data_IF_323457207959
#
_entry.id   IF_323457207959
#
_cell.length_a   1.000
_cell.length_b   1.000
_cell.length_c   1.000
_cell.angle_alpha   90.00
_cell.angle_beta   90.00
_cell.angle_gamma   90.00
#
_symmetry.space_group_name_H-M   'P 1'
#
loop_
_entity.id
_entity.type
_entity.pdbx_description
1 polymer ?
#
# COMPACT_ATOMS: atom_id res chain seq x y z
N UNK A 1 -1.31 22.47 14.75
CA UNK A 1 -0.74 21.45 15.25
C UNK A 1 -1.50 19.71 14.70
N UNK A 2 -0.86 18.85 14.33
CA UNK A 2 -1.30 17.31 13.55
C UNK A 2 -2.03 16.49 14.83
N UNK A 3 -2.94 16.34 14.78
CA UNK A 3 -3.70 15.61 15.49
C UNK A 3 -3.58 14.13 15.22
N UNK A 4 -3.05 13.63 15.40
CA UNK A 4 -2.66 12.36 15.70
C UNK A 4 -4.03 11.81 16.67
N UNK A 5 -4.51 10.64 15.41
CA UNK A 5 -5.86 10.04 16.55
C UNK A 5 -5.64 8.14 16.01
N UNK A 6 -5.85 7.57 17.00
CA UNK A 6 -5.68 6.67 17.40
C UNK A 6 -6.86 5.66 18.13
N UNK A 7 -6.87 4.50 17.31
CA UNK A 7 -8.50 3.89 17.46
C UNK A 7 -7.76 2.13 17.94
N UNK A 8 -7.97 1.41 18.96
CA UNK A 8 -7.62 -0.11 19.38
C UNK A 8 -8.94 -0.78 18.55
N UNK A 9 -7.94 -1.61 17.53
CA UNK A 9 -9.32 -3.06 17.36
C UNK A 9 -8.76 -4.32 17.70
N UNK A 10 -7.75 -4.31 18.67
CA UNK A 10 -7.64 -5.46 19.22
C UNK A 10 -6.44 -6.11 18.26
N UNK A 11 -6.90 -6.35 17.09
CA UNK A 11 -5.86 -7.62 16.13
C UNK A 11 -4.73 -6.84 15.27
N UNK A 12 -3.88 -7.50 15.42
CA UNK A 12 -2.59 -7.03 14.21
C UNK A 12 -3.54 -6.89 12.91
N UNK A 13 -3.29 -5.59 12.12
CA UNK A 13 -3.73 -4.81 10.68
C UNK A 13 -2.19 -5.22 10.20
N UNK A 14 -3.34 -5.81 8.85
CA UNK A 14 -2.26 -6.24 8.19
C UNK A 14 -1.76 -5.96 6.94
N UNK A 15 -3.10 -5.32 6.13
CA UNK A 15 -3.40 -3.87 4.76
C UNK A 15 -4.32 -3.15 5.12
N UNK A 16 -4.07 -1.78 4.63
CA UNK A 16 -5.19 -0.80 5.07
C UNK A 16 -5.19 -0.41 3.41
N UNK A 17 -6.42 -0.12 2.79
CA UNK A 17 -7.09 0.44 1.65
C UNK A 17 -8.04 1.30 1.86
N UNK A 18 -7.92 2.86 0.90
CA UNK A 18 -8.82 3.54 0.72
C UNK A 18 -9.39 3.44 -0.12
N UNK A 19 -11.12 4.14 0.25
CA UNK A 19 -11.78 3.22 -0.62
C UNK A 19 -12.68 4.92 -1.56
N UNK A 20 -13.06 4.97 -2.46
CA UNK A 20 -13.35 6.49 -3.10
C UNK A 20 -14.60 6.72 -2.76
N UNK A 21 -15.29 8.01 -2.60
CA UNK A 21 -16.36 8.59 -2.07
C UNK A 21 -17.81 7.71 -2.91
N UNK A 22 -18.71 7.36 -2.74
CA UNK A 22 -19.85 7.18 -3.71
C UNK A 22 -19.77 7.46 -5.03
N UNK A 23 -19.87 6.64 -5.93
CA UNK A 23 -20.08 7.30 -7.34
C UNK A 23 -21.32 8.02 -7.77
N UNK A 24 -21.05 9.41 -7.88
CA UNK A 24 -22.37 10.51 -7.61
C UNK A 24 -22.21 11.03 -6.63
N UNK A 25 -21.74 11.15 -5.40
CA UNK A 25 -21.37 11.90 -4.65
C UNK A 25 -20.36 12.63 -4.56
N UNK A 26 -19.84 14.14 -5.54
CA UNK A 26 -18.85 14.98 -5.90
C UNK A 26 -19.01 15.59 -4.79
N UNK A 27 -17.76 15.61 -4.19
CA UNK A 27 -16.97 16.04 -3.12
C UNK A 27 -17.45 16.72 -1.80
N UNK A 28 -19.31 16.32 -1.64
CA UNK A 28 -19.71 16.37 -0.90
C UNK A 28 -20.36 15.25 0.64
N UNK A 29 -19.28 14.19 0.07
CA UNK A 29 -19.20 13.11 1.49
C UNK A 29 -18.87 13.44 2.49
N UNK A 30 -19.20 13.55 3.33
CA UNK A 30 -19.33 13.99 4.84
C UNK A 30 -18.54 12.64 5.13
N UNK A 31 -18.85 11.48 4.88
CA UNK A 31 -17.87 10.35 5.11
C UNK A 31 -17.20 9.88 4.22
N UNK A 32 -15.77 9.22 4.29
CA UNK A 32 -14.50 8.22 3.79
C UNK A 32 -14.94 7.05 4.64
N UNK A 33 -14.49 6.22 3.10
CA UNK A 33 -14.26 4.52 3.76
C UNK A 33 -13.27 4.21 3.33
N UNK A 34 -12.62 3.02 4.17
CA UNK A 34 -11.70 2.41 3.65
C UNK A 34 -11.82 0.42 4.33
N UNK A 35 -11.21 -0.12 4.06
CA UNK A 35 -10.62 -1.55 4.41
C UNK A 35 -9.89 -1.68 5.10
N UNK A 36 -9.76 -2.81 5.90
CA UNK A 36 -8.77 -2.95 6.36
C UNK A 36 -8.11 -5.22 6.64
N UNK A 37 -7.07 -5.48 6.23
CA UNK A 37 -7.16 -6.71 6.36
C UNK A 37 -6.83 -6.81 8.07
N UNK A 38 -7.31 -8.26 8.70
CA UNK A 38 -7.18 -8.50 9.85
C UNK A 38 -6.27 -9.71 10.13
N UNK A 39 -5.50 -10.10 10.40
CA UNK A 39 -4.88 -11.64 10.97
C UNK A 39 -5.19 -12.09 12.38
N UNK A 40 -4.92 -13.35 12.51
CA UNK A 40 -4.75 -13.90 13.63
C UNK A 40 -6.26 -14.84 14.07
N UNK A 41 -6.94 -15.23 15.32
CA UNK A 41 -8.11 -16.44 15.26
C UNK A 41 -9.15 -16.31 14.03
N UNK A 42 -9.60 -15.10 13.86
CA UNK A 42 -10.34 -14.84 12.85
C UNK A 42 -9.69 -13.77 12.15
N UNK A 43 -9.61 -14.41 10.68
CA UNK A 43 -9.14 -13.71 9.51
C UNK A 43 -10.16 -12.78 8.87
N UNK A 44 -10.37 -12.06 8.66
CA UNK A 44 -11.35 -10.61 8.42
C UNK A 44 -10.69 -9.82 7.81
N UNK A 45 -11.87 -9.66 6.49
CA UNK A 45 -11.45 -8.34 6.04
C UNK A 45 -12.61 -6.87 6.22
N UNK A 46 -12.44 -6.15 6.94
CA UNK A 46 -13.71 -4.88 8.08
C UNK A 46 -13.22 -3.76 6.66
N UNK A 47 -14.30 -3.40 6.49
CA UNK A 47 -15.17 -2.14 5.86
C UNK A 47 -14.92 -1.01 6.93
N UNK A 48 -14.74 0.00 7.38
CA UNK A 48 -14.43 1.25 7.97
C UNK A 48 -14.96 2.26 7.50
N UNK A 49 -15.79 3.47 8.43
CA UNK A 49 -16.40 4.33 7.54
C UNK A 49 -15.72 5.48 8.50
N UNK A 50 -15.21 6.49 8.35
CA UNK A 50 -14.38 7.69 9.01
C UNK A 50 -14.86 9.31 8.62
N UNK A 51 -15.02 10.34 9.50
CA UNK A 51 -15.48 11.42 9.11
C UNK A 51 -14.36 12.27 8.02
N UNK A 52 -14.91 12.67 7.13
CA UNK A 52 -14.07 13.84 6.11
C UNK A 52 -13.73 14.90 6.64
N UNK A 53 -12.81 14.92 7.08
CA UNK A 53 -11.84 16.39 7.73
C UNK A 53 -11.82 17.90 6.26
N UNK A 54 -12.19 17.41 5.65
CA UNK A 54 -12.74 19.31 4.71
C UNK A 54 -13.56 19.32 4.79
N UNK A 55 -15.00 18.61 5.73
CA UNK A 55 -16.55 18.73 5.80
C UNK A 55 -16.12 19.05 7.51
N UNK A 56 -15.40 18.97 8.24
CA UNK A 56 -15.40 19.26 9.90
C UNK A 56 -16.41 20.92 10.55
N UNK A 57 -17.14 21.07 10.26
CA UNK A 57 -18.22 21.81 10.64
C UNK A 57 -16.78 22.51 12.28
N UNK A 58 -17.05 23.75 12.15
CA UNK A 58 -16.62 24.55 13.59
C UNK A 58 -17.49 24.33 14.34
N UNK A 59 -18.11 22.89 15.25
CA UNK A 59 -19.42 23.01 15.35
C UNK A 59 -18.49 22.83 17.18
N UNK A 60 -18.50 23.61 17.93
CA UNK A 60 -18.20 23.77 19.29
C UNK A 60 -17.95 22.52 19.86
N UNK A 61 -16.69 22.30 20.75
CA UNK A 61 -16.32 21.15 21.27
C UNK A 61 -17.72 20.77 22.53
N UNK A 62 -18.13 19.54 21.80
CA UNK A 62 -19.10 18.84 22.79
C UNK A 62 -18.66 18.61 24.45
N UNK A 63 -18.97 19.39 25.28
CA UNK A 63 -19.09 19.46 26.96
C UNK A 63 -20.04 17.98 27.25
N UNK A 64 -19.19 17.28 26.48
CA UNK A 64 -19.50 15.19 26.79
C UNK A 64 -18.80 14.63 26.58
N UNK A 65 -18.72 13.72 28.02
CA UNK A 65 -17.36 12.91 27.74
C UNK A 65 -17.44 11.00 26.96
N UNK A 66 -18.13 11.66 25.92
CA UNK A 66 -18.09 10.43 24.87
C UNK A 66 -17.92 10.64 23.68
N UNK A 67 -16.28 11.03 23.52
CA UNK A 67 -15.43 11.01 22.51
C UNK A 67 -16.10 9.68 21.09
N UNK A 68 -16.45 10.47 20.22
CA UNK A 68 -17.14 9.94 19.01
C UNK A 68 -15.40 9.00 18.50
N UNK A 69 -15.85 7.09 17.83
CA UNK A 69 -14.99 6.84 17.89
C UNK A 69 -14.16 7.37 16.38
N UNK A 70 -12.47 6.89 16.57
CA UNK A 70 -11.73 7.74 15.00
C UNK A 70 -12.72 7.21 13.59
N UNK A 71 -12.71 5.80 13.72
CA UNK A 71 -13.45 4.82 12.90
C UNK A 71 -14.80 4.24 13.23
N UNK A 72 -15.83 3.75 12.64
CA UNK A 72 -16.76 2.96 12.83
C UNK A 72 -17.51 1.86 11.84
N UNK A 73 -17.27 0.40 12.19
CA UNK A 73 -16.92 -0.59 11.33
C UNK A 73 -18.26 -0.90 10.85
N UNK A 74 -18.69 -0.42 8.91
CA UNK A 74 -20.13 -0.59 9.20
C UNK A 74 -20.38 -2.04 8.16
N UNK A 75 -19.03 -2.72 7.72
CA UNK A 75 -19.09 -4.24 6.87
C UNK A 75 -17.90 -4.92 7.82
N UNK A 76 -18.15 -6.43 7.80
CA UNK A 76 -17.09 -7.05 7.26
C UNK A 76 -17.19 -8.52 6.58
N UNK A 77 -15.90 -9.21 5.95
CA UNK A 77 -16.31 -10.53 5.57
C UNK A 77 -14.85 -11.57 5.93
N UNK A 78 -15.42 -12.86 6.01
CA UNK A 78 -13.90 -13.61 6.17
C UNK A 78 -13.62 -13.91 4.99
N UNK A 79 -11.75 -14.24 5.49
CA UNK A 79 -11.19 -14.14 4.21
C UNK A 79 -10.33 -15.70 4.67
N UNK A 80 -10.26 -15.88 3.44
CA UNK A 80 -9.16 -17.94 3.66
C UNK A 80 -7.61 -17.38 3.66
N UNK A 81 -7.18 -17.24 4.91
CA UNK A 81 -5.57 -16.89 5.07
C UNK A 81 -5.74 -15.26 5.87
N UNK A 82 -4.44 -14.96 6.29
CA UNK A 82 -4.17 -13.31 6.78
C UNK A 82 -4.48 -13.20 5.19
N UNK A 83 -4.75 -11.98 5.50
CA UNK A 83 -4.87 -10.51 4.48
C UNK A 83 -3.18 -9.92 4.47
N UNK A 84 -2.96 -10.32 3.06
CA UNK A 84 -1.00 -9.68 2.93
C UNK A 84 -1.41 -8.59 2.26
N UNK A 85 -2.30 -8.12 1.54
CA UNK A 85 -2.15 -7.02 0.55
C UNK A 85 -3.94 -6.35 0.64
N UNK A 86 -4.46 -5.43 -0.07
CA UNK A 86 -5.65 -4.85 0.00
C UNK A 86 -5.31 -3.97 -1.47
N UNK A 87 -5.93 -4.24 -2.16
CA UNK A 87 -6.20 -2.99 -3.84
C UNK A 87 -7.32 -2.85 -4.04
N UNK A 88 -7.27 -1.42 -4.29
CA UNK A 88 -8.80 -1.41 -5.28
C UNK A 88 -8.77 -1.12 -6.34
N UNK A 89 -9.36 -1.66 -7.21
CA UNK A 89 -9.89 -2.20 -8.48
C UNK A 89 -10.61 -1.51 -9.20
N UNK A 90 -11.70 -1.07 -8.74
CA UNK A 90 -12.80 -0.19 -8.77
C UNK A 90 -13.17 1.07 -7.93
N UNK A 91 -14.21 1.54 -7.96
CA UNK A 91 -14.74 2.43 -6.63
C UNK A 91 -15.02 1.23 -6.26
N UNK A 92 -16.06 0.17 -6.38
CA UNK A 92 -16.89 -0.76 -6.04
C UNK A 92 -16.63 -2.68 -5.86
N UNK A 93 -15.17 -2.24 -6.19
CA UNK A 93 -14.44 -3.60 -5.88
C UNK A 93 -12.97 -3.78 -5.38
N UNK A 94 -12.79 -4.12 -4.53
CA UNK A 94 -11.47 -4.77 -4.38
C UNK A 94 -11.04 -5.85 -4.56
N UNK A 95 -9.75 -5.94 -4.38
CA UNK A 95 -8.53 -7.49 -4.26
C UNK A 95 -8.30 -7.51 -3.07
N UNK A 96 -7.71 -8.90 -2.64
CA UNK A 96 -6.54 -9.26 -1.37
C UNK A 96 -6.16 -10.15 -2.17
N UNK A 97 -4.70 -9.90 -1.20
CA UNK A 97 -3.61 -11.09 -1.39
C UNK A 97 -4.03 -11.72 0.02
N UNK A 98 -3.38 -13.22 -0.17
CA UNK A 98 -3.47 -14.33 1.11
C UNK A 98 -2.56 -14.70 1.63
N UNK A 99 -1.91 -14.99 2.56
CA UNK A 99 -1.35 -16.18 3.30
C UNK A 99 -1.25 -17.61 2.84
N UNK A 100 -1.87 -17.86 1.89
CA UNK A 100 -2.87 -19.06 1.35
C UNK A 100 -2.40 -19.04 -0.15
N UNK A 101 -1.75 -18.02 -0.37
CA UNK A 101 -1.40 -18.04 -2.00
C UNK A 101 -2.87 -17.69 -2.78
N UNK A 102 -3.69 -17.12 -2.07
CA UNK A 102 -5.20 -16.80 -3.04
C UNK A 102 -4.69 -15.27 -3.23
N UNK A 103 -5.61 -15.06 -4.39
CA UNK A 103 -6.07 -13.99 -4.66
C UNK A 103 -7.38 -13.76 -4.85
N UNK A 104 -8.09 -13.02 -4.50
CA UNK A 104 -9.85 -12.96 -3.48
C UNK A 104 -10.18 -11.45 -4.03
N UNK A 105 -11.24 -11.53 -4.99
CA UNK A 105 -12.19 -10.57 -5.15
C UNK A 105 -13.71 -10.28 -4.75
N UNK A 106 -13.41 -8.85 -4.25
CA UNK A 106 -14.33 -8.26 -3.42
C UNK A 106 -15.64 -7.20 -3.88
N UNK A 107 -16.76 -7.44 -3.23
CA UNK A 107 -18.04 -6.42 -4.35
C UNK A 107 -18.40 -5.70 -2.77
N UNK A 108 -17.70 -4.40 -3.12
CA UNK A 108 -17.92 -3.32 -1.78
C UNK A 108 -19.41 -2.34 -2.23
N UNK A 109 -20.35 -2.72 -1.47
CA UNK A 109 -21.40 -1.83 -1.53
C UNK A 109 -21.85 -1.14 -0.47
N UNK A 110 -21.32 0.48 -0.53
CA UNK A 110 -21.52 1.25 0.57
C UNK A 110 -23.20 1.70 0.24
N UNK A 111 -23.74 2.35 1.35
CA UNK A 111 -24.70 2.44 1.82
C UNK A 111 -25.16 4.11 2.76
N UNK A 112 -25.76 4.88 2.23
CA UNK A 112 -26.22 6.08 3.38
C UNK A 112 -26.60 5.49 3.98
N UNK A 113 -26.60 4.37 4.64
CA UNK A 113 -26.61 3.92 5.89
C UNK A 113 -25.57 2.45 6.31
N UNK A 114 -24.98 3.05 7.29
CA UNK A 114 -23.95 2.29 7.92
C UNK A 114 -24.45 0.45 7.52
N UNK A 115 -25.70 0.19 7.93
CA UNK A 115 -26.38 -0.89 8.59
C UNK A 115 -26.00 -1.70 7.05
N UNK A 116 -26.71 -1.02 5.75
CA UNK A 116 -26.35 -1.75 4.34
C UNK A 116 -25.25 -1.87 3.93
N UNK A 117 -24.03 -1.54 4.01
CA UNK A 117 -23.42 -1.46 3.28
C UNK A 117 -22.32 -3.02 3.45
N UNK A 118 -22.67 -3.46 2.42
CA UNK A 118 -21.80 -5.18 1.84
C UNK A 118 -20.12 -4.76 1.67
N UNK A 119 -19.68 -6.03 2.25
CA UNK A 119 -18.75 -6.57 1.56
C UNK A 119 -19.11 -8.32 1.06
N UNK A 120 -18.79 -8.90 0.04
CA UNK A 120 -18.58 -9.80 -0.75
C UNK A 120 -17.97 -10.63 -1.38
N UNK A 121 -17.79 -11.53 -0.72
CA UNK A 121 -16.62 -12.11 -1.77
C UNK A 121 -17.24 -12.46 -3.25
N UNK A 122 -16.94 -12.44 -4.23
CA UNK A 122 -17.19 -12.61 -5.62
C UNK A 122 -16.69 -13.85 -6.47
N UNK A 123 -15.16 -13.65 -5.94
CA UNK A 123 -14.22 -15.05 -6.67
C UNK A 123 -12.89 -15.39 -5.77
N UNK A 124 -12.43 -16.42 -6.00
CA UNK A 124 -11.10 -16.71 -5.29
C UNK A 124 -10.14 -17.35 -6.46
N UNK A 125 -9.05 -17.08 -6.30
CA UNK A 125 -7.96 -18.24 -7.11
C UNK A 125 -6.97 -18.01 -6.78
N UNK A 126 -6.53 -19.25 -6.84
CA UNK A 126 -5.19 -19.66 -6.05
C UNK A 126 -4.04 -19.34 -7.21
N UNK A 127 -2.69 -18.00 -6.75
CA UNK A 127 -2.42 -17.33 -7.53
C UNK A 127 -0.77 -18.33 -7.04
N UNK A 128 -0.13 -18.28 -6.16
CA UNK A 128 1.24 -19.11 -6.11
C UNK A 128 0.83 -20.45 -4.86
N UNK A 129 1.84 -20.84 -5.48
CA UNK A 129 2.02 -22.38 -5.15
C UNK A 129 3.47 -22.71 -4.96
N UNK A 130 4.33 -23.14 -3.87
CA UNK A 130 5.53 -23.76 -4.25
C UNK A 130 5.74 -25.19 -5.21
N UNK A 131 6.51 -25.70 -5.77
CA UNK A 131 6.46 -26.87 -6.50
C UNK A 131 6.04 -28.44 -5.57
N UNK A 132 6.34 -28.12 -4.46
CA UNK A 132 5.24 -29.20 -3.64
C UNK A 132 4.22 -29.35 -3.32
N UNK A 133 3.40 -28.81 -4.17
CA UNK A 133 1.47 -28.27 -4.05
C UNK A 133 1.03 -27.31 -3.06
N UNK A 134 2.46 -27.37 -1.94
CA UNK A 134 2.09 -26.08 -0.35
C UNK A 134 1.25 -25.05 -1.04
N UNK A 135 0.66 -23.97 -0.38
CA UNK A 135 0.49 -22.64 -0.86
C UNK A 135 1.55 -21.90 -0.28
N UNK A 136 2.08 -20.81 -1.02
CA UNK A 136 3.13 -20.08 -1.14
C UNK A 136 2.48 -18.69 -0.65
N UNK A 137 2.85 -17.73 0.37
CA UNK A 137 2.12 -16.38 0.38
C UNK A 137 1.87 -15.57 -0.51
N UNK A 138 0.77 -14.99 -0.88
CA UNK A 138 0.84 -13.95 -2.09
C UNK A 138 0.86 -12.74 -1.20
N UNK A 139 2.48 -12.54 -1.61
CA UNK A 139 3.28 -11.22 -0.95
C UNK A 139 2.89 -9.72 -1.20
N UNK A 140 2.28 -9.53 -2.43
CA UNK A 140 1.35 -8.17 -2.79
C UNK A 140 0.57 -8.08 -3.87
N UNK A 141 -0.05 -6.94 -4.42
CA UNK A 141 -0.88 -6.94 -5.65
C UNK A 141 -0.52 -5.46 -5.88
N UNK A 142 -0.76 -5.82 -7.31
CA UNK A 142 -0.66 -4.27 -8.60
C UNK A 142 -1.69 -4.36 -9.30
N UNK A 143 -3.03 -3.09 -9.71
CA UNK A 143 -3.90 -2.97 -10.36
C UNK A 143 -2.87 -2.47 -11.49
N UNK A 144 -3.37 -3.02 -12.88
CA UNK A 144 -2.56 -2.50 -14.07
C UNK A 144 -3.21 -0.85 -14.40
N UNK A 145 -2.65 -0.13 -14.77
CA UNK A 145 -3.30 0.94 -14.87
C UNK A 145 -3.79 1.15 -16.18
N UNK A 146 -5.00 1.03 -16.38
CA UNK A 146 -5.80 0.58 -17.44
C UNK A 146 -7.58 0.98 -17.13
N UNK A 147 -8.21 1.47 -17.48
CA UNK A 147 -9.50 2.27 -17.49
C UNK A 147 -10.36 0.88 -18.37
N UNK A 148 -10.21 -0.71 -18.30
CA UNK A 148 -10.96 -1.11 -18.85
C UNK A 148 -10.89 -2.76 -18.15
N UNK A 149 -12.39 -3.19 -18.82
CA UNK A 149 -12.71 -4.87 -17.68
C UNK A 149 -11.73 -5.78 -18.51
N UNK A 150 -10.82 -5.61 -19.08
CA UNK A 150 -9.41 -6.58 -19.26
C UNK A 150 -8.59 -6.17 -18.50
N UNK A 151 -8.54 -5.70 -17.84
CA UNK A 151 -7.28 -5.08 -16.38
C UNK A 151 -6.99 -6.05 -15.93
N UNK A 152 -5.73 -6.20 -15.35
CA UNK A 152 -5.20 -7.33 -14.72
C UNK A 152 -4.70 -6.85 -13.26
N UNK A 153 -4.28 -8.11 -12.29
CA UNK A 153 -3.96 -7.53 -11.34
C UNK A 153 -2.69 -8.28 -11.29
N UNK A 154 -1.59 -7.73 -11.10
CA UNK A 154 0.07 -8.55 -10.60
C UNK A 154 -0.22 -8.79 -9.28
N UNK A 155 0.08 -10.27 -8.85
CA UNK A 155 0.22 -10.56 -7.37
C UNK A 155 1.87 -11.18 -7.92
N UNK A 156 2.64 -11.07 -6.87
CA UNK A 156 3.72 -11.59 -6.17
C UNK A 156 3.73 -12.28 -5.32
N UNK A 157 4.60 -13.71 -4.97
CA UNK A 157 4.84 -14.25 -3.90
C UNK A 157 5.94 -15.25 -3.41
N UNK A 158 6.07 -15.59 -2.36
CA UNK A 158 6.89 -16.47 -2.14
C UNK A 158 7.73 -17.40 -2.85
N UNK A 159 6.72 -18.11 -3.92
CA UNK A 159 7.49 -18.89 -4.62
C UNK A 159 7.96 -18.29 -5.83
N UNK A 160 8.54 -17.26 -5.87
CA UNK A 160 9.65 -16.11 -6.73
C UNK A 160 8.71 -16.14 -7.85
N UNK A 161 7.13 -16.43 -8.02
CA UNK A 161 6.31 -15.87 -9.05
C UNK A 161 5.96 -14.38 -9.17
N UNK A 162 5.64 -14.06 -10.53
CA UNK A 162 4.13 -13.24 -10.26
C UNK A 162 2.94 -13.96 -11.72
N UNK A 163 1.82 -13.87 -11.11
CA UNK A 163 0.40 -14.58 -11.47
C UNK A 163 -0.24 -13.38 -12.16
N UNK A 164 -0.38 -13.24 -13.03
CA UNK A 164 -1.23 -12.41 -13.85
C UNK A 164 -2.63 -12.77 -13.80
N UNK A 165 -3.37 -12.15 -12.96
CA UNK A 165 -4.72 -12.45 -13.12
C UNK A 165 -6.30 -11.14 -13.66
N UNK A 166 -6.61 -11.58 -14.70
CA UNK A 166 -7.55 -11.62 -15.23
C UNK A 166 -8.82 -11.10 -14.66
N UNK A 167 -9.81 -9.63 -14.60
CA UNK A 167 -10.22 -9.13 -14.10
C UNK A 167 -11.88 -9.91 -14.29
N UNK A 168 -12.15 -10.00 -15.78
CA UNK A 168 -13.45 -10.57 -16.53
C UNK A 168 -13.16 -12.05 -16.50
N UNK A 169 -12.04 -12.79 -15.96
CA UNK A 169 -12.14 -14.56 -15.66
C UNK A 169 -10.71 -14.76 -14.90
N UNK A 170 -11.14 -14.30 -13.43
CA UNK A 170 -10.21 -14.93 -12.51
C UNK A 170 -9.29 -16.25 -12.94
N UNK A 171 -10.19 -17.49 -13.36
CA UNK A 171 -9.77 -18.63 -12.99
C UNK A 171 -8.77 -18.86 -15.06
N UNK A 172 -8.47 -17.69 -15.46
CA UNK A 172 -7.45 -17.78 -16.81
C UNK A 172 -6.26 -16.91 -16.06
N UNK A 173 -6.12 -17.05 -15.09
CA UNK A 173 -4.44 -16.62 -14.70
C UNK A 173 -3.66 -17.53 -15.18
N UNK A 174 -2.20 -16.53 -15.62
CA UNK A 174 -0.93 -17.00 -15.85
C UNK A 174 0.30 -16.45 -14.84
N UNK A 175 0.82 -17.52 -13.67
CA UNK A 175 1.96 -18.20 -13.14
C UNK A 175 3.28 -17.65 -13.98
N UNK A 176 4.45 -16.49 -13.63
CA UNK A 176 5.98 -17.10 -14.41
C UNK A 176 6.92 -16.61 -13.01
N UNK A 177 7.85 -17.71 -13.30
CA UNK A 177 8.80 -17.95 -12.23
C UNK A 177 9.69 -16.97 -12.94
N UNK A 178 9.78 -15.89 -12.13
CA UNK A 178 11.09 -14.76 -12.17
C UNK A 178 12.16 -14.58 -11.31
N UNK A 179 12.08 -15.45 -10.12
CA UNK A 179 13.45 -15.51 -9.17
C UNK A 179 12.94 -16.57 -8.17
N UNK A 180 14.10 -17.38 -7.62
CA UNK A 180 14.44 -18.06 -7.41
C UNK A 180 14.11 -17.73 -5.73
N UNK A 181 14.28 -16.50 -5.30
CA UNK A 181 14.10 -15.79 -3.88
C UNK A 181 12.61 -15.48 -4.01
N UNK A 182 11.77 -14.88 -2.48
CA UNK A 182 10.85 -14.72 -2.39
C UNK A 182 10.32 -13.03 -3.05
N UNK A 183 9.59 -12.72 -3.82
CA UNK A 183 9.26 -11.08 -4.51
C UNK A 183 8.37 -10.78 -3.56
N UNK A 184 8.47 -9.80 -3.15
CA UNK A 184 8.51 -8.97 -2.18
C UNK A 184 7.12 -7.98 -2.45
N UNK A 185 7.60 -7.32 -3.61
CA UNK A 185 6.67 -6.47 -4.06
C UNK A 185 6.15 -5.85 -5.38
N UNK A 186 5.39 -5.82 -5.85
CA UNK A 186 5.03 -5.68 -7.45
C UNK A 186 4.41 -4.06 -7.79
N UNK A 187 4.48 -3.24 -8.71
CA UNK A 187 3.94 -2.37 -8.98
C UNK A 187 3.84 -2.24 -11.01
N UNK A 188 2.87 -1.69 -11.52
CA UNK A 188 3.11 -1.21 -12.69
C UNK A 188 3.14 -0.26 -13.49
N UNK A 189 4.74 0.42 -14.09
CA UNK A 189 5.34 1.33 -14.04
C UNK A 189 4.73 1.97 -15.37
N UNK A 190 4.39 1.07 -16.09
CA UNK A 190 3.34 1.12 -17.32
C UNK A 190 2.62 0.01 -17.33
N UNK A 191 1.18 0.33 -17.82
CA UNK A 191 0.61 -1.15 -18.70
C UNK A 191 0.55 -2.37 -19.31
N UNK A 192 2.20 -2.07 -19.78
CA UNK A 192 3.23 -3.34 -20.58
C UNK A 192 4.01 -3.54 -19.85
N UNK A 193 4.96 -2.82 -18.65
CA UNK A 193 5.85 -3.64 -17.70
C UNK A 193 5.50 -3.34 -16.02
N UNK A 194 5.76 -4.61 -15.94
CA UNK A 194 5.51 -4.66 -14.15
C UNK A 194 7.22 -4.57 -13.62
N UNK A 195 7.30 -4.35 -12.39
CA UNK A 195 8.49 -4.29 -11.55
C UNK A 195 7.90 -4.76 -10.64
N UNK A 196 9.53 -5.95 -9.84
CA UNK A 196 8.67 -6.66 -8.63
C UNK A 196 10.25 -6.06 -7.93
N UNK A 197 10.11 -5.92 -6.74
CA UNK A 197 11.29 -6.14 -5.62
C UNK A 197 11.44 -7.59 -5.10
N UNK A 198 12.54 -7.82 -4.98
CA UNK A 198 12.74 -9.17 -4.29
C UNK A 198 13.99 -9.55 -2.47
N UNK A 199 13.54 -10.20 -2.38
CA UNK A 199 14.15 -10.73 -0.88
C UNK A 199 15.80 -10.18 -1.75
N UNK A 200 16.18 -11.00 -2.48
CA UNK A 200 17.96 -10.74 -3.26
C UNK A 200 18.73 -9.19 -2.96
N UNK A 201 17.02 -8.51 -3.03
CA UNK A 201 17.86 -6.88 -3.09
C UNK A 201 17.86 -6.39 -4.70
N UNK A 202 17.02 -7.12 -5.41
CA UNK A 202 16.99 -6.88 -7.12
C UNK A 202 15.42 -6.33 -7.11
N UNK A 203 15.47 -5.53 -7.97
CA UNK A 203 14.30 -4.77 -8.91
C UNK A 203 14.20 -5.89 -10.20
N UNK A 204 13.39 -6.43 -10.78
CA UNK A 204 12.90 -7.40 -11.94
C UNK A 204 11.99 -6.44 -12.36
N UNK A 205 12.50 -6.04 -13.72
CA UNK A 205 11.39 -5.14 -15.33
C UNK A 205 11.28 -6.69 -16.15
N UNK A 206 9.55 -7.03 -15.79
CA UNK A 206 9.39 -8.00 -17.02
C UNK A 206 7.95 -7.29 -17.36
N UNK A 207 8.24 -7.40 -19.40
CA UNK A 207 7.23 -7.00 -20.18
C UNK A 207 6.37 -7.90 -20.13
N UNK A 208 4.87 -7.02 -20.17
CA UNK A 208 3.82 -8.57 -19.76
C UNK A 208 3.50 -8.53 -21.27
N UNK A 209 3.93 -8.78 -22.88
CA UNK A 209 3.98 -9.65 -23.78
C UNK A 209 4.90 -10.45 -23.74
N UNK A 210 6.37 -10.35 -23.06
CA UNK A 210 6.97 -11.75 -22.99
C UNK A 210 7.07 -12.27 -21.17
N UNK A 211 6.04 -12.43 -20.61
CA UNK A 211 5.91 -12.48 -19.45
C UNK A 211 7.31 -13.50 -18.36
N UNK A 212 7.04 -14.57 -19.15
CA UNK A 212 8.43 -15.27 -19.02
C UNK A 212 9.89 -14.94 -18.71
N UNK A 213 10.41 -13.74 -19.49
CA UNK A 213 11.38 -13.18 -19.47
C UNK A 213 11.55 -11.80 -18.46
N UNK A 214 12.45 -11.88 -17.98
CA UNK A 214 13.19 -10.55 -17.18
C UNK A 214 13.67 -9.68 -18.09
N UNK A 215 13.18 -8.85 -18.27
CA UNK A 215 13.80 -7.65 -19.25
C UNK A 215 14.98 -6.73 -19.07
N UNK A 216 14.86 -6.89 -17.70
CA UNK A 216 16.40 -6.18 -16.72
C UNK A 216 16.06 -6.72 -15.48
N UNK A 217 17.06 -5.67 -14.98
CA UNK A 217 17.76 -6.44 -13.59
C UNK A 217 18.44 -5.31 -12.78
N UNK A 218 17.81 -4.85 -11.70
CA UNK A 218 18.95 -3.08 -11.31
C UNK A 218 18.98 -4.39 -9.98
N UNK A 219 20.62 -3.78 -9.68
CA UNK A 219 21.02 -4.54 -8.39
C UNK A 219 22.11 -2.97 -7.65
N UNK A 220 21.75 -3.03 -6.99
CA UNK A 220 22.98 -1.70 -6.53
C UNK A 220 24.13 -2.90 -5.94
N UNK A 221 24.96 -3.04 -6.11
CA UNK A 221 26.45 -3.81 -6.19
C UNK A 221 27.43 -3.54 -4.78
N UNK A 222 26.78 -2.77 -4.16
CA UNK A 222 27.70 -1.79 -3.31
C UNK A 222 27.14 -2.17 -1.90
N UNK A 223 25.99 -2.79 -2.03
CA UNK A 223 25.08 -2.99 -0.75
C UNK A 223 24.31 -4.52 -0.83
N UNK A 224 24.59 -4.90 0.58
CA UNK A 224 23.95 -6.08 0.70
C UNK A 224 22.65 -5.93 1.62
N UNK A 225 21.51 -5.61 0.96
CA UNK A 225 20.07 -5.29 2.03
C UNK A 225 19.46 -5.76 0.76
N UNK A 226 17.60 -6.40 1.61
CA UNK A 226 16.72 -7.00 0.84
C UNK A 226 15.23 -5.63 0.67
N UNK A 227 15.22 -5.80 -0.36
CA UNK A 227 14.01 -5.22 -0.74
C UNK A 227 12.95 -5.59 -0.61
N UNK A 228 12.24 -4.80 0.50
CA UNK A 228 10.68 -5.49 1.35
C UNK A 228 9.33 -4.74 0.25
N UNK A 229 9.76 -3.98 -0.30
CA UNK A 229 8.40 -3.37 -0.96
C UNK A 229 8.97 -2.38 -2.62
N UNK A 230 7.95 -1.99 -3.18
CA UNK A 230 8.09 -1.22 -4.40
C UNK A 230 6.95 -0.77 -5.01
N UNK A 231 7.40 0.70 -5.26
CA UNK A 231 5.88 1.29 -5.72
C UNK A 231 6.54 2.66 -7.57
N UNK A 232 5.78 2.42 -8.43
CA UNK A 232 5.90 2.88 -9.67
C UNK A 232 5.70 4.49 -9.47
N UNK A 233 6.17 5.66 -9.84
CA UNK A 233 5.72 6.73 -9.70
C UNK A 233 4.57 7.42 -10.29
N UNK A 234 3.51 7.89 -10.16
CA UNK A 234 2.15 8.36 -10.74
C UNK A 234 2.39 8.88 -12.13
N UNK A 235 3.30 9.53 -12.30
CA UNK A 235 3.14 10.53 -13.68
C UNK A 235 4.48 10.44 -14.36
N UNK A 236 5.95 9.47 -13.61
CA UNK A 236 7.09 9.05 -14.25
C UNK A 236 7.16 7.84 -14.32
N UNK A 237 6.71 7.00 -15.40
CA UNK A 237 6.46 5.14 -15.59
C UNK A 237 7.64 4.76 -15.39
N UNK A 238 8.71 5.69 -15.22
CA UNK A 238 10.35 5.66 -15.56
C UNK A 238 11.15 5.48 -14.44
N UNK A 239 10.26 5.83 -12.97
CA UNK A 239 11.00 5.75 -11.79
C UNK A 239 10.11 5.11 -11.01
N UNK A 240 10.97 4.31 -10.00
CA UNK A 240 10.32 3.62 -9.28
C UNK A 240 10.99 3.50 -7.93
N UNK A 241 10.39 3.82 -6.53
CA UNK A 241 10.69 3.83 -4.99
C UNK A 241 10.57 2.34 -4.60
N UNK A 242 11.61 2.30 -3.94
CA UNK A 242 11.75 0.83 -2.69
C UNK A 242 12.62 1.22 -1.60
N UNK A 243 11.75 0.07 -0.63
CA UNK A 243 12.23 0.40 0.39
C UNK A 243 12.93 -0.76 1.11
N UNK A 244 14.21 -1.11 2.05
CA UNK A 244 14.82 -1.86 2.56
C UNK A 244 15.09 -3.05 3.62
N UNK A 245 15.08 -3.21 4.18
CA UNK A 245 15.39 -4.19 5.30
C UNK A 245 16.35 -2.77 6.43
N UNK A 246 16.70 -2.28 5.88
CA UNK A 246 17.84 -1.54 6.49
C UNK A 246 17.66 -0.12 7.15
N UNK A 247 16.17 0.31 6.22
CA UNK A 247 15.17 1.71 6.45
C UNK A 247 15.60 2.63 5.52
N UNK A 248 16.11 2.02 4.72
CA UNK A 248 16.97 3.11 3.57
C UNK A 248 15.54 3.15 2.05
N UNK A 249 15.17 4.29 1.85
CA UNK A 249 14.47 3.94 0.37
C UNK A 249 15.15 4.54 -0.68
N UNK A 250 15.30 3.85 -1.48
CA UNK A 250 16.06 3.80 -2.86
C UNK A 250 14.98 4.45 -4.16
N UNK A 251 15.50 5.59 -4.50
CA UNK A 251 14.93 5.34 -6.02
C UNK A 251 15.52 5.46 -7.36
N UNK A 252 15.17 4.66 -7.94
CA UNK A 252 15.59 3.86 -9.60
C UNK A 252 14.97 4.85 -10.61
N UNK A 253 15.92 4.73 -11.68
CA UNK A 253 15.46 5.04 -13.06
C UNK A 253 15.51 4.18 -13.77
N UNK A 254 14.30 3.27 -14.47
CA UNK A 254 14.92 2.42 -15.20
C UNK A 254 15.50 2.44 -16.69
N UNK A 255 15.36 3.76 -17.05
CA UNK A 255 16.57 3.88 -18.06
C UNK A 255 18.09 3.43 -17.87
N UNK A 256 17.87 3.49 -16.39
CA UNK A 256 19.67 3.21 -15.34
C UNK A 256 19.82 2.26 -14.91
N UNK A 257 19.98 1.20 -15.28
CA UNK A 257 20.00 -0.14 -14.09
C UNK A 257 21.18 -0.15 -13.24
N UNK A 258 22.08 0.63 -13.50
CA UNK A 258 23.69 0.16 -12.85
C UNK A 258 23.50 0.89 -11.66
N UNK A 259 22.61 1.82 -10.87
CA UNK A 259 22.83 2.20 -9.79
C UNK A 259 21.38 2.86 -9.30
N UNK A 260 20.84 3.23 -7.98
CA UNK A 260 19.79 3.86 -8.00
C UNK A 260 20.35 5.35 -8.16
N UNK A 261 19.30 6.32 -8.63
CA UNK A 261 19.00 7.47 -8.81
C UNK A 261 19.42 8.36 -8.12
N UNK A 262 19.04 7.83 -6.43
CA UNK A 262 18.65 8.45 -5.27
C UNK A 262 18.56 7.38 -4.23
N UNK A 263 19.42 7.86 -3.27
CA UNK A 263 19.61 6.99 -1.63
C UNK A 263 18.86 8.15 -0.89
N UNK A 264 17.89 7.43 0.48
CA UNK A 264 17.45 8.24 1.17
C UNK A 264 17.76 7.74 2.33
N UNK A 265 18.89 7.87 2.68
CA UNK A 265 19.60 7.10 4.38
C UNK A 265 18.69 7.40 5.39
N UNK A 266 18.75 6.28 6.53
CA UNK A 266 18.24 6.44 7.53
C UNK A 266 17.01 7.76 7.75
N UNK A 267 16.32 6.84 6.81
CA UNK A 267 14.73 7.24 6.77
C UNK A 267 13.51 6.54 8.10
N UNK A 268 14.09 5.63 8.50
CA UNK A 268 14.05 4.10 9.35
C UNK A 268 15.06 3.70 9.71
N UNK A 269 14.48 3.09 11.39
CA UNK A 269 15.59 2.50 11.78
C UNK A 269 15.57 1.17 11.85
N UNK A 270 14.55 0.37 11.13
CA UNK A 270 14.26 -1.14 10.61
C UNK A 270 13.49 -1.33 9.10
N UNK A 271 13.10 -2.71 9.02
CA UNK A 271 12.57 -2.42 7.76
C UNK A 271 11.56 -1.92 6.98
N UNK A 272 11.73 -1.32 6.07
CA UNK A 272 10.56 -0.28 5.38
C UNK A 272 9.30 -1.44 4.68
N UNK A 273 8.43 -1.72 5.11
CA UNK A 273 7.54 -2.19 5.15
C UNK A 273 6.82 -2.20 3.86
N UNK A 274 6.31 -0.55 3.41
CA UNK A 274 5.43 -0.46 2.01
C UNK A 274 6.04 1.25 2.44
N UNK A 275 6.09 1.66 0.70
CA UNK A 275 6.42 2.70 0.15
C UNK A 275 5.42 3.56 -1.18
N UNK A 276 5.09 4.47 -0.94
CA UNK A 276 4.36 5.14 -2.40
C UNK A 276 5.06 6.41 -2.34
N UNK A 277 4.60 7.00 -3.69
CA UNK A 277 4.70 7.94 -3.63
C UNK A 277 3.40 8.82 -3.65
N UNK A 278 3.79 10.60 -2.72
CA UNK A 278 2.59 11.04 -2.08
C UNK A 278 1.70 11.35 -3.02
N UNK A 279 -0.25 10.72 -2.63
CA UNK A 279 -1.04 11.35 -4.26
C UNK A 279 -1.13 12.73 -4.57
N UNK A 280 -0.60 13.73 -3.95
CA UNK A 280 -1.08 15.31 -3.91
C UNK A 280 0.80 16.11 -4.47
N UNK A 281 1.52 15.76 -4.04
CA UNK A 281 2.69 15.40 -4.14
C UNK A 281 4.23 14.96 -4.55
N UNK A 282 3.87 13.95 -6.30
CA UNK A 282 5.07 13.16 -6.11
C UNK A 282 6.23 13.56 -6.09
N UNK A 283 6.78 14.27 -5.45
CA UNK A 283 7.94 14.98 -5.35
C UNK A 283 8.59 14.37 -4.15
N UNK A 284 7.32 13.74 -3.12
CA UNK A 284 7.48 12.97 -1.72
C UNK A 284 6.87 11.43 -1.77
N UNK A 285 7.82 10.99 -0.90
CA UNK A 285 7.61 9.52 -0.52
C UNK A 285 6.59 9.30 0.56
N UNK A 286 6.44 8.20 1.14
CA UNK A 286 5.59 8.12 2.28
C UNK A 286 6.02 6.86 2.46
N UNK A 287 6.34 6.43 3.53
CA UNK A 287 6.90 5.53 4.02
C UNK A 287 6.45 4.80 5.39
N UNK A 288 6.48 3.91 5.82
CA UNK A 288 6.36 2.96 6.98
C UNK A 288 7.30 1.91 7.61
N UNK A 289 7.69 1.45 8.88
CA UNK A 289 8.46 0.89 9.26
C UNK A 289 8.08 -0.14 10.18
N UNK A 290 8.77 -1.13 10.55
CA UNK A 290 8.68 -1.53 12.02
C UNK A 290 9.53 -0.95 12.98
N UNK A 291 10.08 0.01 12.94
CA UNK A 291 10.59 1.10 14.01
C UNK A 291 9.34 1.90 14.43
N UNK A 292 7.80 1.62 13.98
CA UNK A 292 6.56 2.18 14.23
C UNK A 292 6.86 3.30 14.17
N UNK A 293 7.04 3.96 12.92
CA UNK A 293 7.37 5.50 12.35
C UNK A 293 6.16 4.86 10.88
N UNK A 294 5.35 6.02 10.81
CA UNK A 294 5.16 6.77 8.84
C UNK A 294 6.18 7.85 9.12
N UNK A 295 6.62 8.00 7.66
CA UNK A 295 7.48 9.10 7.01
C UNK A 295 7.48 9.69 6.19
N UNK A 296 7.50 10.53 6.05
CA UNK A 296 7.07 11.89 4.47
C UNK A 296 8.89 12.16 4.19
N UNK A 297 9.20 11.33 2.84
CA UNK A 297 10.70 12.33 2.60
C UNK A 297 10.65 12.67 1.26
N UNK A 298 11.12 14.22 0.87
CA UNK A 298 11.42 14.61 0.00
C UNK A 298 12.81 14.31 -0.86
N UNK A 299 12.34 13.45 -2.12
CA UNK A 299 13.18 12.58 -2.61
C UNK A 299 13.72 13.24 -4.09
N UNK A 300 13.02 14.87 -4.23
CA UNK A 300 13.52 15.21 -5.30
C UNK A 300 14.21 16.13 -5.34
N UNK A 301 15.26 16.55 -5.18
CA UNK A 301 15.88 18.18 -5.12
C UNK A 301 16.07 18.59 -6.27
N UNK A 302 16.38 19.73 -6.47
CA UNK A 302 17.11 20.18 -8.16
C UNK A 302 18.71 19.96 -8.04
N UNK A 303 18.88 19.17 -9.04
CA UNK A 303 20.21 18.49 -9.42
C UNK A 303 21.81 19.00 -8.71
N UNK A 304 21.61 20.48 -8.17
CA UNK A 304 22.61 21.20 -7.84
C UNK A 304 22.84 21.20 -6.28
N UNK A 305 22.26 20.73 -5.05
CA UNK A 305 21.99 20.27 -3.98
C UNK A 305 22.69 18.97 -4.06
N UNK A 306 23.07 18.98 -2.56
CA UNK A 306 23.64 17.92 -1.29
C UNK A 306 22.95 16.72 -1.50
N UNK A 307 23.15 15.48 -1.39
CA UNK A 307 22.29 14.18 -1.47
C UNK A 307 21.35 14.48 -0.33
N UNK A 308 20.28 14.20 -0.43
CA UNK A 308 19.20 13.87 0.75
C UNK A 308 19.54 13.73 2.13
N UNK A 309 19.35 14.85 2.97
CA UNK A 309 20.08 14.08 4.18
C UNK A 309 18.80 14.26 5.14
N UNK A 310 18.95 13.26 6.55
CA UNK A 310 17.66 13.01 7.28
C UNK A 310 17.17 14.40 7.89
N UNK A 311 17.67 15.68 7.39
CA UNK A 311 17.13 16.91 7.91
C UNK A 311 15.42 17.15 7.36
N UNK A 312 15.36 16.23 5.55
CA UNK A 312 14.64 16.39 4.73
C UNK A 312 13.43 15.46 4.44
N UNK A 313 13.54 14.21 5.66
CA UNK A 313 12.68 13.72 6.68
C UNK A 313 11.76 14.19 7.15
N UNK A 314 10.05 13.80 6.99
CA UNK A 314 9.33 14.56 8.53
C UNK A 314 9.00 13.04 8.54
N UNK A 315 9.44 12.52 9.67
CA UNK A 315 8.85 11.66 10.71
C UNK A 315 7.13 11.75 11.90
N UNK A 316 6.31 11.57 11.05
CA UNK A 316 5.16 11.64 11.47
C UNK A 316 5.46 11.01 13.02
N UNK A 317 5.26 11.12 13.89
CA UNK A 317 6.08 11.04 15.49
C UNK A 317 5.56 9.30 15.94
N UNK A 318 6.36 8.95 16.78
CA UNK A 318 6.08 7.48 17.16
C UNK A 318 5.06 7.73 17.79
N UNK A 319 4.09 6.44 17.71
CA UNK A 319 3.00 5.88 18.47
C UNK A 319 3.29 5.60 19.89
N UNK A 320 2.42 6.07 20.74
CA UNK A 320 3.13 5.50 22.09
C UNK A 320 2.02 4.31 22.27
N UNK A 321 3.01 3.00 22.48
CA UNK A 321 2.41 1.29 22.73
C UNK A 321 1.97 0.88 21.07
N UNK A 322 2.90 1.95 20.06
CA UNK A 322 2.80 0.64 18.92
C UNK A 322 4.32 -0.16 18.42
N UNK A 323 3.86 -1.28 18.35
CA UNK A 323 5.14 -2.29 18.29
C UNK A 323 5.89 -1.98 16.95
N UNK A 324 4.85 -1.64 15.20
CA UNK A 324 5.39 -1.69 14.28
C UNK A 324 4.03 -1.22 13.17
N UNK A 325 4.70 -0.80 12.21
CA UNK A 325 2.95 -0.14 11.48
C UNK A 325 3.67 -0.79 10.21
N UNK A 326 2.98 -1.80 9.56
CA UNK A 326 3.29 -3.07 8.41
C UNK A 326 2.77 -2.46 7.59
N UNK A 327 1.51 -1.18 7.72
CA UNK A 327 0.69 -0.91 5.96
C UNK A 327 0.21 1.02 6.70
N UNK A 328 0.57 1.17 5.35
CA UNK A 328 -0.67 2.71 5.03
C UNK A 328 -1.02 2.67 4.37
N UNK A 329 -2.27 3.47 3.90
CA UNK A 329 -2.60 4.44 3.05
C UNK A 329 -2.62 6.13 3.29
N UNK A 330 -2.74 6.49 1.89
CA UNK A 330 -3.22 8.13 2.01
C UNK A 330 -4.49 8.57 0.88
N UNK A 331 -4.79 8.69 1.69
CA UNK A 331 -6.22 9.21 1.03
C UNK A 331 -6.06 9.98 -0.18
N UNK A 332 -6.21 10.03 -1.13
CA UNK A 332 -6.07 10.61 -2.90
C UNK A 332 -7.69 11.52 -3.05
N UNK A 333 -8.62 11.59 -2.00
CA UNK A 333 -10.10 11.81 -2.22
C UNK A 333 -10.23 13.11 -1.55
N UNK A 334 -9.50 13.92 -0.53
CA UNK A 334 -9.55 14.32 0.66
C UNK A 334 -7.87 16.19 0.33
N UNK A 335 -8.70 17.19 0.59
CA UNK A 335 -7.87 17.39 0.09
C UNK A 335 -6.63 18.26 1.42
N UNK A 336 -7.10 17.42 2.46
CA UNK A 336 -6.03 17.24 3.47
C UNK A 336 -5.05 16.09 3.85
N UNK A 337 -5.37 15.11 2.89
CA UNK A 337 -4.48 14.28 2.32
C UNK A 337 -4.22 13.27 3.48
N UNK A 338 -5.86 12.91 4.26
CA UNK A 338 -5.63 12.06 5.54
C UNK A 338 -4.59 10.68 5.71
N UNK A 339 -3.85 10.09 6.11
CA UNK A 339 -3.04 9.16 6.26
C UNK A 339 -4.03 8.37 7.22
N UNK A 340 -3.84 7.18 6.42
CA UNK A 340 -4.31 6.15 7.84
C UNK A 340 -3.17 4.50 7.76
N UNK A 341 -3.11 4.26 8.92
CA UNK A 341 -1.92 3.06 9.22
C UNK A 341 -2.89 2.30 10.02
N UNK A 342 -1.99 1.16 9.78
CA UNK A 342 -2.04 -0.39 10.32
C UNK A 342 -0.69 -0.43 11.18
N UNK A 343 -1.15 -1.24 12.59
CA UNK A 343 0.05 -1.44 13.82
C UNK A 343 -0.36 -3.09 14.02
N UNK A 344 0.80 -3.86 14.20
CA UNK A 344 0.83 -5.00 14.41
C UNK A 344 0.26 -4.98 15.94
N UNK A 345 0.02 -4.00 16.99
CA UNK A 345 -0.73 -3.96 17.93
C UNK A 345 -1.77 -3.91 18.00
N UNK A 346 -2.69 -3.99 16.62
CA UNK A 346 -4.23 -3.67 16.52
C UNK A 346 -4.34 -2.30 16.69
N UNK A 347 -3.77 -1.50 16.69
CA UNK A 347 -4.35 0.17 16.21
C UNK A 347 -4.28 0.54 14.48
N UNK A 348 -5.91 0.92 14.69
CA UNK A 348 -5.67 2.35 13.47
C UNK A 348 -5.35 3.67 13.97
N UNK A 349 -4.47 4.32 13.03
CA UNK A 349 -3.92 5.25 13.26
C UNK A 349 -4.35 6.04 12.10
N UNK A 350 -4.55 7.48 12.19
CA UNK A 350 -4.60 8.18 11.64
C UNK A 350 -4.39 9.68 11.83
N UNK A 351 -3.99 10.05 10.73
CA UNK A 351 -3.14 12.09 10.64
C UNK A 351 -3.85 12.54 9.33
N UNK A 352 -3.71 13.95 9.60
CA UNK A 352 -3.93 15.20 8.85
C UNK A 352 -2.37 14.88 7.99
N UNK A 353 -2.23 14.15 6.59
CA UNK A 353 -1.14 14.93 6.34
C UNK A 353 -0.72 15.64 6.20
N UNK A 354 0.22 17.05 6.08
CA UNK A 354 0.87 18.07 6.06
C UNK A 354 1.76 18.12 5.09
N UNK A 355 1.09 18.28 3.82
CA UNK A 355 2.11 17.86 2.18
C UNK A 355 1.68 19.79 1.92
N UNK A 356 1.44 20.72 2.80
CA UNK A 356 1.54 21.82 2.29
C UNK A 356 2.26 23.23 3.27
N UNK A 357 3.28 22.45 4.06
CA UNK A 357 3.95 23.06 4.95
C UNK A 357 5.36 23.03 5.41
N UNK A 358 6.05 22.49 4.56
CA UNK A 358 7.66 22.66 4.38
C UNK A 358 7.93 24.09 3.97
N UNK A 359 7.29 25.01 4.97
CA UNK A 359 8.18 25.78 5.24
C UNK A 359 9.53 26.09 6.01
N UNK A 360 10.15 26.25 5.20
CA UNK A 360 11.65 26.66 5.70
C UNK A 360 11.72 27.85 6.71
N UNK A 361 11.79 27.42 7.77
CA UNK A 361 12.48 28.77 8.68
C UNK A 361 14.14 28.00 9.16
#
# INVERSE_FOLDING_TARGET
MNTLKQQSVGRKITSVCWLPPRAGSAYTDTELYFATGLSGRSKELVLWTTENPDFESESKPATGTNEKPLATQVAKASHDGDVQDIVMVSPDVIATASSYGTVSIYDVHHSASASDSVLKLRESVTAHRFANGEPAVSTALAVQPVNSSDAEIASCGEDGRIAYVPLSRLGALQAYEIDSTVVTGVCWPTPAQVAASTRAGQIKLVDRRSPAEVSAVFIDPSSNYSLECIASHPSQSFRLAAGTDTGTIMVWDIRNPKKPDSEVLNVHESNVWRVCYHPADSSKIVSCSNDATVAITQWAKDRDTAPTTARDVLRMSSFFNVLSIGCFDVCPFTRTNLLVAGSDSGNILMEKSAATSFSLF
#
